data_IF_294284832029
#
_entry.id   IF_294284832029
#
_cell.length_a   1.000
_cell.length_b   1.000
_cell.length_c   1.000
_cell.angle_alpha   90.00
_cell.angle_beta   90.00
_cell.angle_gamma   90.00
#
_symmetry.space_group_name_H-M   'P 1'
#
loop_
_entity.id
_entity.type
_entity.pdbx_description
1 polymer ?
#
# COMPACT_ATOMS: atom_id res chain seq x y z
N UNK A 1 -15.61 25.65 -9.66
CA UNK A 1 -16.69 25.29 -10.98
C UNK A 1 -15.44 25.99 -11.98
N UNK A 2 -15.35 27.33 -11.89
CA UNK A 2 -15.03 28.49 -12.71
C UNK A 2 -13.44 28.43 -12.36
N UNK A 3 -12.85 28.72 -11.22
CA UNK A 3 -11.28 28.89 -11.08
C UNK A 3 -10.14 27.46 -11.75
N UNK A 4 -10.85 26.07 -11.55
CA UNK A 4 -10.16 25.05 -12.62
C UNK A 4 -10.34 25.45 -13.99
N UNK A 5 -11.03 26.48 -14.95
CA UNK A 5 -11.25 26.43 -16.32
C UNK A 5 -9.89 27.00 -16.44
N UNK A 6 -9.68 28.08 -15.84
CA UNK A 6 -8.62 29.11 -15.90
C UNK A 6 -6.80 28.65 -15.64
N UNK A 7 -7.12 27.56 -14.89
CA UNK A 7 -5.60 26.76 -15.12
C UNK A 7 -5.54 25.98 -16.14
N UNK A 8 -6.38 25.62 -16.93
CA UNK A 8 -6.27 24.40 -18.04
C UNK A 8 -6.19 25.57 -19.36
N UNK A 9 -5.92 26.51 -19.37
CA UNK A 9 -5.84 27.63 -20.49
C UNK A 9 -4.23 27.79 -20.79
N UNK A 10 -3.55 27.13 -20.00
CA UNK A 10 -1.82 27.24 -20.28
C UNK A 10 -0.97 26.56 -20.78
N UNK A 11 -1.59 25.27 -21.36
CA UNK A 11 -0.75 24.54 -22.05
C UNK A 11 -0.77 25.09 -23.65
N UNK A 12 -0.16 25.18 -24.40
CA UNK A 12 0.18 25.72 -25.80
C UNK A 12 -0.35 24.93 -26.85
N UNK A 13 -1.11 23.99 -26.68
CA UNK A 13 -2.25 23.43 -27.76
C UNK A 13 -3.59 24.17 -28.06
N UNK A 14 -3.35 24.70 -29.02
CA UNK A 14 -5.09 24.90 -29.75
C UNK A 14 -5.67 24.11 -29.83
N UNK A 15 -7.20 24.35 -28.81
CA UNK A 15 -8.01 23.22 -29.15
C UNK A 15 -8.80 23.69 -30.35
N UNK A 16 -9.29 23.74 -31.39
CA UNK A 16 -9.60 24.45 -32.26
C UNK A 16 -11.39 23.83 -32.65
N UNK A 17 -11.41 22.74 -31.93
CA UNK A 17 -12.84 21.70 -32.33
C UNK A 17 -13.34 20.95 -30.96
N UNK A 18 -14.99 20.48 -30.89
CA UNK A 18 -15.43 20.27 -29.54
C UNK A 18 -14.98 18.92 -29.89
N UNK A 19 -14.45 17.95 -30.95
CA UNK A 19 -13.87 17.09 -31.32
C UNK A 19 -12.11 16.95 -31.07
N UNK A 20 -11.43 17.70 -30.42
CA UNK A 20 -10.24 18.00 -30.28
C UNK A 20 -10.40 18.20 -28.33
N UNK A 21 -11.33 18.72 -28.16
CA UNK A 21 -11.67 18.51 -26.57
C UNK A 21 -12.19 17.79 -25.98
N UNK A 22 -13.41 16.47 -26.89
CA UNK A 22 -13.53 15.02 -26.18
C UNK A 22 -12.38 14.35 -26.50
N UNK A 23 -11.73 14.48 -27.65
CA UNK A 23 -10.24 13.39 -28.05
C UNK A 23 -9.37 13.96 -26.33
N UNK A 24 -9.39 15.18 -26.29
CA UNK A 24 -8.09 15.56 -25.19
C UNK A 24 -9.18 14.95 -23.74
N UNK A 25 -10.08 15.23 -23.64
CA UNK A 25 -10.77 14.73 -22.38
C UNK A 25 -10.34 13.25 -22.45
N UNK A 26 -10.94 12.22 -23.38
CA UNK A 26 -10.73 11.57 -23.16
C UNK A 26 -9.12 11.00 -23.42
N UNK A 27 -8.41 11.51 -23.87
CA UNK A 27 -7.26 10.98 -23.40
C UNK A 27 -6.39 11.68 -22.03
N UNK A 28 -6.73 12.03 -21.37
CA UNK A 28 -6.58 12.75 -19.80
C UNK A 28 -7.16 12.04 -18.93
N UNK A 29 -8.77 11.51 -19.29
CA UNK A 29 -8.79 10.81 -18.44
C UNK A 29 -8.60 9.09 -18.97
N UNK A 30 -7.94 9.23 -19.60
CA UNK A 30 -7.11 7.36 -19.92
C UNK A 30 -5.46 6.95 -19.31
N UNK A 31 -5.00 8.35 -18.74
CA UNK A 31 -3.70 8.78 -18.48
C UNK A 31 -3.98 8.97 -17.03
N UNK A 32 -4.87 8.64 -16.07
CA UNK A 32 -4.47 8.67 -14.52
C UNK A 32 -4.15 7.37 -14.28
N UNK A 33 -2.67 7.61 -14.69
CA UNK A 33 -2.08 6.25 -13.79
C UNK A 33 -2.27 5.79 -12.37
N UNK A 34 -3.31 5.09 -11.73
CA UNK A 34 -3.54 5.11 -10.53
C UNK A 34 -2.25 4.60 -10.03
N UNK A 35 -1.21 4.79 -9.32
CA UNK A 35 -0.32 4.56 -8.78
C UNK A 35 -0.74 3.99 -7.18
N UNK A 36 0.26 2.25 -7.52
CA UNK A 36 -0.46 1.69 -6.62
C UNK A 36 0.83 1.21 -5.43
N UNK A 37 1.11 1.40 -4.18
CA UNK A 37 2.14 0.53 -3.68
C UNK A 37 1.41 -0.83 -2.70
N UNK A 38 2.31 -2.00 -2.93
CA UNK A 38 1.95 -2.75 -1.80
C UNK A 38 3.42 -2.92 -0.88
N UNK A 39 3.40 -2.32 0.29
CA UNK A 39 4.01 -2.25 1.23
C UNK A 39 5.32 -3.48 1.60
N UNK A 40 4.30 -4.77 1.39
CA UNK A 40 4.86 -5.77 1.92
C UNK A 40 4.89 -6.69 1.54
N UNK A 41 5.20 -6.68 0.10
CA UNK A 41 4.45 -7.87 -1.24
C UNK A 41 4.82 -9.44 -1.04
N UNK A 42 5.48 -9.93 -0.28
CA UNK A 42 6.02 -11.12 0.09
C UNK A 42 6.22 -11.86 -1.56
N UNK A 43 5.60 -12.68 -1.69
CA UNK A 43 5.08 -13.71 -2.55
C UNK A 43 3.80 -13.08 -3.61
N UNK A 44 3.35 -12.00 -3.34
CA UNK A 44 2.58 -11.49 -4.17
C UNK A 44 1.10 -12.24 -4.01
N UNK A 45 0.72 -12.82 -3.04
CA UNK A 45 0.11 -13.58 -2.86
C UNK A 45 -1.53 -13.53 -2.83
N UNK A 46 -2.38 -12.31 -2.95
CA UNK A 46 -3.47 -11.58 -3.15
C UNK A 46 -3.96 -10.97 -4.85
N UNK A 47 -2.50 -11.29 -5.08
CA UNK A 47 -2.64 -10.13 -6.63
C UNK A 47 -3.39 -11.17 -7.83
N UNK A 48 -4.41 -11.10 -8.35
CA UNK A 48 -4.37 -11.34 -9.39
C UNK A 48 -3.15 -11.56 -10.59
N UNK A 49 -3.45 -10.21 -10.71
CA UNK A 49 -2.47 -9.80 -11.82
C UNK A 49 -1.11 -9.36 -10.83
N UNK A 50 0.22 -10.35 -10.68
CA UNK A 50 1.60 -10.17 -10.40
C UNK A 50 2.26 -9.07 -10.83
N UNK A 51 2.33 -9.19 -12.11
CA UNK A 51 2.62 -8.44 -12.80
C UNK A 51 2.13 -6.67 -13.31
N UNK A 52 1.21 -6.06 -12.53
CA UNK A 52 0.48 -5.24 -12.65
C UNK A 52 1.13 -3.96 -13.04
N UNK A 53 1.50 -3.57 -13.85
CA UNK A 53 2.29 -1.90 -14.40
C UNK A 53 1.86 -0.89 -13.42
N UNK A 54 0.91 -1.15 -12.83
CA UNK A 54 0.14 0.29 -11.64
C UNK A 54 0.81 -0.23 -10.52
N UNK A 55 1.41 -0.95 -10.09
CA UNK A 55 1.85 -1.54 -8.83
C UNK A 55 3.09 -1.58 -8.96
N UNK A 56 3.99 -0.91 -7.77
CA UNK A 56 4.91 -0.79 -7.18
C UNK A 56 5.44 -2.14 -5.93
N UNK A 57 5.61 -3.05 -6.35
CA UNK A 57 6.01 -4.22 -5.01
C UNK A 57 7.35 -3.71 -3.85
N UNK A 58 6.59 -3.59 -2.89
CA UNK A 58 8.28 -3.36 -1.89
C UNK A 58 8.27 -4.71 -0.97
N UNK A 59 9.53 -4.68 -0.27
CA UNK A 59 9.79 -6.00 0.73
C UNK A 59 11.10 -6.30 0.80
N UNK A 60 11.28 -6.06 2.20
CA UNK A 60 12.83 -6.05 2.89
C UNK A 60 13.57 -6.86 2.30
N UNK A 61 12.71 -8.34 1.85
CA UNK A 61 13.52 -9.31 1.37
C UNK A 61 13.15 -9.70 -0.13
N UNK A 62 14.62 -10.17 -0.65
CA UNK A 62 14.87 -11.15 -1.86
C UNK A 62 15.26 -12.17 -2.04
N UNK A 63 14.72 -13.15 -2.11
CA UNK A 63 15.00 -14.66 -2.20
C UNK A 63 13.82 -15.76 -2.98
N UNK A 64 14.80 -16.26 -3.13
CA UNK A 64 14.10 -17.90 -3.77
C UNK A 64 13.94 -19.41 -2.75
N UNK A 65 13.08 -19.86 -2.40
CA UNK A 65 13.01 -21.21 -1.63
C UNK A 65 12.26 -22.09 -1.97
N UNK A 66 12.11 -23.40 -1.64
CA UNK A 66 11.01 -24.55 -2.03
C UNK A 66 10.88 -24.97 -0.44
N UNK A 67 9.10 -25.21 -0.54
CA UNK A 67 8.75 -25.43 0.85
C UNK A 67 8.62 -26.64 1.16
N UNK A 68 8.72 -26.79 2.45
CA UNK A 68 8.65 -28.52 3.01
C UNK A 68 7.55 -29.12 2.45
N UNK A 69 6.22 -28.65 1.32
CA UNK A 69 5.55 -29.40 0.53
C UNK A 69 6.32 -29.38 -1.20
N UNK A 70 7.48 -28.75 -1.31
CA UNK A 70 7.51 -28.50 -2.42
C UNK A 70 7.14 -27.90 -3.22
N UNK A 71 6.51 -26.79 -2.74
CA UNK A 71 6.05 -25.73 -3.38
C UNK A 71 7.54 -24.45 -3.57
N UNK A 72 7.74 -23.56 -4.54
CA UNK A 72 8.55 -22.72 -5.00
C UNK A 72 8.09 -21.37 -4.45
N UNK A 73 8.49 -20.84 -3.27
CA UNK A 73 8.20 -19.44 -2.54
C UNK A 73 9.29 -18.59 -3.13
N UNK A 74 8.58 -17.43 -3.61
CA UNK A 74 9.45 -16.35 -4.42
C UNK A 74 9.14 -15.38 -4.11
N UNK A 75 10.26 -14.12 -3.38
CA UNK A 75 9.69 -12.57 -2.72
C UNK A 75 11.09 -12.14 -4.05
N UNK A 76 10.19 -11.48 -4.75
CA UNK A 76 11.01 -10.59 -5.86
C UNK A 76 10.21 -9.67 -5.74
N UNK A 77 10.43 -8.27 -5.05
CA UNK A 77 10.05 -7.17 -4.72
C UNK A 77 10.36 -6.37 -6.09
N UNK A 78 9.92 -5.40 -6.86
CA UNK A 78 10.11 -4.06 -7.99
C UNK A 78 11.48 -3.16 -6.87
N UNK A 79 11.22 -3.05 -5.80
CA UNK A 79 11.99 -1.81 -4.34
C UNK A 79 12.19 -2.98 -3.60
N UNK A 80 13.84 -3.29 -3.18
CA UNK A 80 13.99 -3.65 -1.63
C UNK A 80 14.35 -2.36 -0.72
N UNK A 81 13.23 -2.33 0.26
CA UNK A 81 12.71 -1.32 1.12
C UNK A 81 12.04 -1.92 2.75
N UNK A 82 12.47 -0.89 3.33
CA UNK A 82 11.57 -1.62 5.06
C UNK A 82 10.62 -0.48 5.11
N UNK A 83 9.17 -0.84 5.26
CA UNK A 83 8.06 -0.19 5.72
C UNK A 83 7.83 1.13 6.55
N UNK A 84 8.62 0.54 7.30
CA UNK A 84 9.00 1.75 8.67
C UNK A 84 9.99 2.98 8.52
N UNK A 85 10.63 3.23 7.35
CA UNK A 85 11.19 4.09 6.71
C UNK A 85 11.67 3.90 4.74
N UNK A 86 10.32 4.39 4.42
CA UNK A 86 10.47 3.87 3.02
C UNK A 86 11.16 5.03 1.96
N UNK A 87 11.60 4.80 0.87
CA UNK A 87 12.51 5.63 0.18
C UNK A 87 11.37 6.64 -0.67
N UNK A 88 9.88 6.10 -0.54
CA UNK A 88 9.10 7.06 -1.43
C UNK A 88 9.04 8.33 -1.36
N UNK A 89 8.55 9.01 -1.96
CA UNK A 89 7.96 10.83 -1.82
C UNK A 89 7.03 10.72 -0.99
N UNK A 90 6.42 11.97 -0.37
CA UNK A 90 5.11 12.44 0.24
C UNK A 90 3.89 12.87 -1.11
N UNK A 91 2.78 11.65 -0.23
CA UNK A 91 2.27 11.73 -1.98
C UNK A 91 2.30 11.49 -2.98
N UNK A 92 2.66 10.38 -3.05
CA UNK A 92 3.51 9.66 -4.63
C UNK A 92 2.05 8.66 -4.43
N UNK A 93 1.32 8.08 -3.88
CA UNK A 93 0.50 6.56 -4.51
C UNK A 93 -0.73 7.20 -4.09
N UNK A 94 -1.46 6.65 -5.03
CA UNK A 94 -3.24 6.89 -4.78
C UNK A 94 -3.71 5.51 -3.98
N UNK A 95 -2.79 4.60 -4.14
CA UNK A 95 -3.59 3.49 -3.24
C UNK A 95 -2.29 2.64 -2.69
N UNK A 96 -2.63 2.25 -1.21
CA UNK A 96 -0.94 1.75 -0.83
C UNK A 96 -1.88 0.51 -0.01
N UNK A 97 -1.12 -1.03 -0.47
CA UNK A 97 -1.80 -1.97 0.43
C UNK A 97 -0.80 -2.26 2.00
N UNK A 98 -0.74 -2.47 2.52
CA UNK A 98 0.23 -2.27 3.75
C UNK A 98 -0.27 -4.02 4.39
N UNK A 99 0.72 -4.80 4.21
CA UNK A 99 0.05 -6.68 4.88
C UNK A 99 1.66 -7.12 5.68
N UNK A 100 1.72 -6.12 6.55
CA UNK A 100 3.00 -6.24 7.26
C UNK A 100 3.03 -8.00 7.79
N UNK A 101 3.93 -8.64 8.15
CA UNK A 101 3.95 -10.04 9.32
C UNK A 101 3.66 -9.73 10.49
N UNK A 102 2.73 -10.75 10.87
CA UNK A 102 1.76 -10.86 11.63
C UNK A 102 2.41 -12.01 12.90
N UNK A 103 3.44 -12.44 12.85
CA UNK A 103 3.92 -13.36 13.89
C UNK A 103 4.95 -12.66 14.11
N UNK A 104 4.40 -12.85 15.46
CA UNK A 104 5.70 -12.18 16.70
C UNK A 104 6.20 -12.83 17.77
N UNK A 105 5.85 -14.32 17.52
CA UNK A 105 6.40 -16.02 18.74
C UNK A 105 6.62 -16.80 16.93
N UNK A 106 7.53 -16.77 16.63
CA UNK A 106 8.28 -18.00 15.78
C UNK A 106 9.74 -18.19 15.55
N UNK A 107 10.37 -19.77 15.25
CA UNK A 107 11.31 -19.95 15.40
C UNK A 107 11.72 -19.17 13.86
N UNK A 108 13.50 -18.48 13.36
CA UNK A 108 13.51 -17.85 12.69
C UNK A 108 13.59 -18.96 11.11
N UNK A 109 13.60 -20.34 11.53
CA UNK A 109 13.95 -21.47 10.85
C UNK A 109 12.59 -21.97 10.58
N UNK A 110 11.34 -21.26 10.77
CA UNK A 110 9.93 -21.48 10.48
C UNK A 110 9.80 -21.29 9.18
N UNK A 111 9.21 -21.87 7.98
CA UNK A 111 8.59 -21.88 6.70
C UNK A 111 7.47 -20.89 6.85
N UNK A 112 6.57 -20.74 8.20
CA UNK A 112 5.73 -19.54 8.30
C UNK A 112 6.57 -18.49 8.23
N UNK A 113 7.99 -18.02 8.91
CA UNK A 113 8.52 -16.87 9.31
C UNK A 113 9.26 -16.97 7.51
N UNK A 114 9.66 -17.59 6.74
CA UNK A 114 10.17 -17.77 5.41
C UNK A 114 8.91 -17.06 4.11
N UNK A 115 7.95 -17.71 4.89
CA UNK A 115 6.59 -16.95 3.63
C UNK A 115 5.87 -15.83 4.62
N UNK A 116 6.00 -15.12 5.35
CA UNK A 116 5.05 -14.61 6.17
C UNK A 116 5.81 -13.64 6.50
N UNK A 117 7.24 -13.41 6.78
CA UNK A 117 8.32 -12.47 8.06
C UNK A 117 7.69 -12.74 8.75
N UNK A 118 8.30 -12.12 9.88
CA UNK A 118 8.08 -11.91 11.23
C UNK A 118 8.51 -10.44 11.70
N UNK A 119 7.99 -10.04 12.83
CA UNK A 119 7.91 -8.97 13.53
C UNK A 119 8.95 -9.55 14.50
N UNK A 120 9.43 -8.29 15.67
CA UNK A 120 10.48 -8.36 16.43
C UNK A 120 9.16 -8.42 17.84
N UNK A 121 9.29 -9.45 18.80
CA UNK A 121 8.47 -9.11 19.96
C UNK A 121 8.35 -8.29 21.05
N UNK A 122 9.40 -7.15 20.88
CA UNK A 122 10.11 -6.29 21.89
C UNK A 122 9.33 -4.93 20.75
N UNK A 123 9.49 -4.89 19.52
CA UNK A 123 9.66 -3.36 18.71
C UNK A 123 8.31 -3.51 18.12
N UNK A 124 7.27 -4.92 17.78
CA UNK A 124 6.00 -4.83 16.95
C UNK A 124 5.22 -3.49 16.53
N UNK A 125 4.92 -2.81 18.19
CA UNK A 125 4.16 -2.27 18.08
C UNK A 125 4.50 -0.67 17.49
N UNK A 126 5.57 -0.02 18.05
CA UNK A 126 6.56 0.41 16.96
C UNK A 126 6.81 0.27 15.59
N UNK A 127 7.43 -0.79 15.35
CA UNK A 127 7.35 -1.05 13.77
C UNK A 127 5.76 -1.08 13.49
N UNK A 128 4.74 -1.49 13.47
CA UNK A 128 3.36 -1.18 13.09
C UNK A 128 3.24 0.12 13.21
N UNK A 129 3.43 1.38 14.22
CA UNK A 129 3.17 2.45 13.84
C UNK A 129 3.94 3.35 13.05
N UNK A 130 5.21 3.02 12.54
CA UNK A 130 5.90 3.36 12.46
C UNK A 130 5.81 3.38 10.37
N UNK A 131 4.85 2.40 10.16
CA UNK A 131 4.60 1.59 9.14
C UNK A 131 3.72 1.83 9.06
N UNK A 132 2.55 2.27 9.77
CA UNK A 132 1.68 3.12 9.22
C UNK A 132 1.35 4.48 9.06
N UNK A 133 2.39 5.24 9.78
CA UNK A 133 2.66 6.58 9.16
C UNK A 133 3.67 6.92 8.17
N UNK A 134 4.34 5.79 7.53
CA UNK A 134 4.54 5.89 6.35
C UNK A 134 4.21 5.38 5.34
N UNK A 135 2.97 4.91 5.49
CA UNK A 135 1.80 4.48 4.37
C UNK A 135 1.09 5.49 4.22
N UNK A 136 0.72 6.49 4.93
CA UNK A 136 -0.02 7.83 5.50
C UNK A 136 0.94 9.13 4.86
N UNK A 137 2.06 8.58 4.68
CA UNK A 137 2.81 9.70 4.93
C UNK A 137 3.29 10.25 2.62
N UNK A 138 3.31 8.57 2.35
CA UNK A 138 3.06 8.07 1.04
C UNK A 138 2.22 7.97 0.15
N UNK A 139 0.76 7.87 0.96
CA UNK A 139 -0.31 8.25 0.36
C UNK A 139 -0.67 9.93 -0.19
N UNK A 140 -1.22 9.88 -1.41
CA UNK A 140 -1.90 11.34 -1.76
C UNK A 140 -2.73 11.73 -0.67
N UNK A 141 -3.16 12.75 -0.94
CA UNK A 141 -4.55 13.60 0.12
C UNK A 141 -6.07 12.58 -0.78
N UNK A 142 -6.86 12.56 0.30
CA UNK A 142 -7.85 11.54 -0.40
C UNK A 142 -7.24 9.98 -0.82
N UNK A 143 -6.48 9.71 -1.29
CA UNK A 143 -5.70 8.20 -1.38
C UNK A 143 -5.88 7.33 -0.61
N UNK A 144 -6.36 5.62 -0.41
CA UNK A 144 -6.76 5.02 0.27
C UNK A 144 -5.72 4.25 0.66
N UNK A 145 -5.69 3.88 2.13
CA UNK A 145 -4.72 2.35 2.64
C UNK A 145 -5.52 1.25 2.79
N UNK A 146 -5.04 0.01 2.54
CA UNK A 146 -5.83 -1.19 3.21
C UNK A 146 -4.93 -1.58 3.47
N UNK A 147 -5.18 -1.99 4.98
CA UNK A 147 -4.43 -2.67 6.02
C UNK A 147 -5.21 -3.92 6.31
N UNK A 148 -4.28 -5.19 6.04
CA UNK A 148 -4.27 -6.36 6.12
C UNK A 148 -3.65 -7.10 7.20
N UNK A 149 -4.59 -7.82 8.35
CA UNK A 149 -3.85 -8.42 9.99
C UNK A 149 -4.66 -9.51 9.89
N UNK A 150 -3.72 -10.51 10.24
CA UNK A 150 -4.19 -11.54 10.34
C UNK A 150 -3.67 -11.41 12.50
N UNK A 151 -4.91 -12.13 13.03
CA UNK A 151 -4.70 -11.80 14.72
C UNK A 151 -4.49 -13.15 15.09
N UNK A 152 -3.97 -14.06 14.97
CA UNK A 152 -3.72 -15.40 15.27
C UNK A 152 -2.65 -15.16 16.30
N UNK A 153 -1.84 -14.60 16.51
CA UNK A 153 -0.84 -14.15 17.40
C UNK A 153 -1.01 -12.61 18.29
N UNK A 154 -1.42 -11.84 17.83
CA UNK A 154 -1.71 -10.56 18.33
C UNK A 154 -3.21 -10.13 17.58
N UNK A 155 -3.77 -9.55 19.11
CA UNK A 155 -5.17 -9.14 18.39
C UNK A 155 -5.52 -8.06 17.48
N UNK A 156 -6.32 -7.37 16.71
CA UNK A 156 -6.37 -6.42 16.09
C UNK A 156 -6.33 -5.42 16.85
N UNK A 157 -7.43 -5.69 18.25
CA UNK A 157 -7.84 -4.29 18.56
C UNK A 157 -6.34 -3.94 19.39
N UNK A 158 -5.37 -4.48 19.61
CA UNK A 158 -4.09 -4.19 20.19
C UNK A 158 -3.03 -3.48 18.96
N UNK A 159 -3.63 -4.10 18.04
CA UNK A 159 -2.67 -3.24 16.62
C UNK A 159 -3.38 -2.43 16.60
N UNK A 160 -4.24 -1.84 16.51
CA UNK A 160 -5.67 -0.18 16.37
C UNK A 160 -4.76 0.75 17.26
N UNK A 161 -4.48 0.33 18.44
CA UNK A 161 -4.14 0.78 19.43
C UNK A 161 -2.87 1.72 19.02
N UNK A 162 -2.01 1.32 18.26
CA UNK A 162 -0.37 1.58 17.54
C UNK A 162 -1.03 2.74 16.57
N UNK A 163 -1.81 2.56 16.11
CA UNK A 163 -2.64 4.08 14.89
C UNK A 163 -2.79 4.98 15.52
N UNK A 164 -2.75 6.23 14.79
CA UNK A 164 -3.16 7.15 15.33
C UNK A 164 -4.78 7.67 14.48
N UNK A 165 -5.15 6.85 13.93
CA UNK A 165 -6.27 6.89 13.13
C UNK A 165 -7.18 5.49 13.08
N UNK A 166 -8.43 5.66 13.20
CA UNK A 166 -9.83 4.28 13.36
C UNK A 166 -9.79 3.93 11.52
N UNK A 167 -10.09 2.80 10.98
CA UNK A 167 -10.19 2.84 9.81
C UNK A 167 -11.94 3.28 9.56
N UNK A 168 -12.34 3.48 8.39
CA UNK A 168 -13.12 3.78 7.71
C UNK A 168 -14.21 2.43 8.05
N UNK A 169 -13.81 1.57 7.15
CA UNK A 169 -14.54 0.15 7.30
C UNK A 169 -13.64 -1.01 7.49
N UNK A 170 -14.42 -2.30 7.58
CA UNK A 170 -13.48 -3.88 6.97
C UNK A 170 -14.32 -4.71 7.18
N UNK A 171 -13.66 -5.96 6.73
CA UNK A 171 -14.21 -7.04 6.92
C UNK A 171 -13.48 -7.90 7.76
N UNK A 172 -13.79 -8.73 7.73
CA UNK A 172 -13.02 -10.20 8.54
C UNK A 172 -13.49 -11.71 7.71
N UNK A 173 -12.79 -12.33 7.45
CA UNK A 173 -12.79 -13.56 7.45
C UNK A 173 -12.03 -14.78 8.39
N UNK A 174 -12.25 -15.60 8.64
CA UNK A 174 -11.40 -16.11 10.21
C UNK A 174 -10.95 -15.53 10.87
N UNK A 175 -9.15 -15.38 10.70
CA UNK A 175 -8.69 -14.48 11.71
C UNK A 175 -7.99 -13.30 11.21
N UNK A 176 -8.48 -13.33 9.57
CA UNK A 176 -7.96 -12.09 8.76
C UNK A 176 -8.90 -11.27 8.63
N UNK A 177 -8.12 -9.96 8.65
CA UNK A 177 -9.34 -8.46 8.89
C UNK A 177 -8.58 -8.16 7.49
N UNK A 178 -9.43 -7.18 6.96
CA UNK A 178 -9.25 -6.34 6.04
C UNK A 178 -9.66 -4.81 5.97
N UNK A 179 -9.08 -3.94 6.82
CA UNK A 179 -9.54 -2.79 6.88
C UNK A 179 -9.09 -1.80 5.60
N UNK A 180 -10.19 -0.44 5.51
CA UNK A 180 -9.74 0.48 4.79
C UNK A 180 -9.42 1.70 5.23
N UNK A 181 -8.32 2.45 5.17
CA UNK A 181 -8.22 3.94 5.80
C UNK A 181 -8.28 4.79 4.79
N UNK A 182 -8.93 5.97 5.11
CA UNK A 182 -8.87 7.17 4.11
C UNK A 182 -7.38 8.20 4.43
N UNK A 183 -6.42 8.82 3.51
CA UNK A 183 -6.04 9.86 4.34
C UNK A 183 -6.85 11.44 3.52
N UNK A 184 -7.05 11.72 5.25
CA UNK A 184 -7.71 13.35 4.74
C UNK A 184 -7.04 14.18 4.30
N UNK A 185 -7.90 15.36 3.47
CA UNK A 185 -7.13 16.33 3.03
C UNK A 185 -6.24 17.42 4.25
N UNK A 186 -5.27 17.16 4.02
CA UNK A 186 -4.92 18.54 4.69
C UNK A 186 -5.08 20.05 4.66
N UNK A 187 -5.93 20.28 5.31
CA UNK A 187 -6.73 21.91 5.10
C UNK A 187 -5.20 22.70 5.31
N UNK A 188 -5.00 23.30 3.86
CA UNK A 188 -3.75 24.10 4.02
C UNK A 188 -4.32 25.76 5.04
N UNK A 189 -5.75 25.91 5.44
CA UNK A 189 -5.81 27.30 6.05
C UNK A 189 -5.85 26.82 8.17
N UNK A 190 -4.33 26.84 7.94
CA UNK A 190 -4.33 26.89 9.74
C UNK A 190 -2.69 27.93 9.19
#
# INVERSE_FOLDING_TARGET
>A
MVIEFKRFMYSNKKIDTLRDYVTFFIRDWRSVLVKILDACCGSKMFWFDKENPNVTYMDIRRYSDILCDGRKLEVNPDVIGDFRNMQFSNDEFDLVVFDPPHLVKAGDKSWLVKKYGKLNIDTWKEDLKHGFNECMRVLKPCGTLIFKWNEEQVKLSEVLKCFNQKPLFGNKRSKTHWLVFVKNEVNKDE
#
